data_IF_184587939772
#
_entry.id   IF_184587939772
#
_cell.length_a   1.000
_cell.length_b   1.000
_cell.length_c   1.000
_cell.angle_alpha   90.00
_cell.angle_beta   90.00
_cell.angle_gamma   90.00
#
_symmetry.space_group_name_H-M   'P 1'
#
loop_
_entity.id
_entity.type
_entity.pdbx_description
1 polymer ?
#
# COMPACT_ATOMS: atom_id res chain seq x y z
N UNK A 1 -23.51 -6.71 33.75
CA UNK A 1 -22.62 -6.91 32.38
C UNK A 1 -21.36 -6.05 32.85
N UNK A 2 -20.42 -6.63 33.28
CA UNK A 2 -19.30 -5.24 33.85
C UNK A 2 -18.79 -5.34 32.09
N UNK A 3 -18.32 -3.79 31.72
CA UNK A 3 -17.58 -3.85 30.21
C UNK A 3 -16.14 -3.96 30.61
N UNK A 4 -15.79 -5.30 30.04
CA UNK A 4 -14.89 -5.98 29.22
C UNK A 4 -14.08 -4.29 28.81
N UNK A 5 -13.45 -3.36 29.59
CA UNK A 5 -12.41 -2.26 29.18
C UNK A 5 -11.65 -3.19 27.91
N UNK A 6 -11.45 -2.99 26.83
CA UNK A 6 -10.63 -3.53 25.66
C UNK A 6 -9.04 -2.77 26.27
N UNK A 7 -8.65 -4.13 26.23
CA UNK A 7 -6.62 -3.35 26.92
C UNK A 7 -6.09 -2.65 25.65
N UNK A 8 -5.71 -1.38 26.05
CA UNK A 8 -5.08 -0.74 25.31
C UNK A 8 -4.79 -0.51 24.00
N UNK A 9 -3.99 -2.00 24.55
CA UNK A 9 -2.79 -2.29 23.47
C UNK A 9 -3.53 -3.26 22.27
N UNK A 10 -4.81 -4.09 22.97
CA UNK A 10 -5.43 -4.74 21.66
C UNK A 10 -6.21 -3.65 21.10
N UNK A 11 -6.61 -2.26 21.71
CA UNK A 11 -7.62 -1.00 20.68
C UNK A 11 -6.23 -0.63 19.52
N UNK A 12 -5.29 -0.43 19.84
CA UNK A 12 -4.06 0.04 19.56
C UNK A 12 -3.73 -0.75 18.29
N UNK A 13 -3.64 -1.87 18.31
CA UNK A 13 -3.15 -3.49 17.20
C UNK A 13 -4.30 -2.64 16.41
N UNK A 14 -5.75 -3.27 16.58
CA UNK A 14 -6.74 -2.95 15.80
C UNK A 14 -6.79 -1.60 15.08
N UNK A 15 -6.31 -0.90 15.56
CA UNK A 15 -6.23 0.70 14.69
C UNK A 15 -5.08 0.71 13.93
N UNK A 16 -3.85 -0.29 13.92
CA UNK A 16 -2.65 -0.34 13.56
C UNK A 16 -3.20 -1.21 12.25
N UNK A 17 -3.97 -2.20 12.75
CA UNK A 17 -4.72 -3.24 11.07
C UNK A 17 -5.34 -2.79 10.59
N UNK A 18 -6.42 -1.95 10.67
CA UNK A 18 -7.29 -0.98 9.85
C UNK A 18 -6.50 -0.24 8.78
N UNK A 19 -5.78 0.58 9.62
CA UNK A 19 -4.80 1.66 8.79
C UNK A 19 -4.13 0.78 7.74
N UNK A 20 -3.48 -0.17 7.91
CA UNK A 20 -2.69 -0.94 7.73
C UNK A 20 -3.52 -1.54 6.03
N UNK A 21 -4.49 -1.61 5.67
CA UNK A 21 -5.57 -2.63 5.19
C UNK A 21 -6.02 -1.83 4.04
N UNK A 22 -6.52 -0.68 4.83
CA UNK A 22 -7.02 0.52 3.86
C UNK A 22 -6.26 1.31 3.17
N UNK A 23 -4.95 1.39 4.03
CA UNK A 23 -3.66 2.11 3.36
C UNK A 23 -3.65 1.15 1.58
N UNK A 24 -2.99 -0.86 2.16
CA UNK A 24 -2.66 -1.25 1.04
C UNK A 24 -3.97 -0.99 -0.05
N UNK A 25 -5.07 -1.16 0.66
CA UNK A 25 -5.85 -1.38 -0.31
C UNK A 25 -5.86 -0.02 -1.66
N UNK A 26 -5.89 0.96 -1.27
CA UNK A 26 -5.78 2.34 -1.50
C UNK A 26 -4.79 2.49 -2.78
N UNK A 27 -3.08 2.12 -2.06
CA UNK A 27 -2.30 2.11 -3.02
C UNK A 27 -2.58 0.91 -4.40
N UNK A 28 -2.71 -0.35 -3.66
CA UNK A 28 -3.17 -1.27 -4.88
C UNK A 28 -4.02 -0.80 -5.81
N UNK A 29 -5.03 -0.06 -5.85
CA UNK A 29 -5.77 0.41 -6.70
C UNK A 29 -5.05 1.69 -7.70
N UNK A 30 -4.59 2.61 -6.96
CA UNK A 30 -3.76 3.48 -7.63
C UNK A 30 -2.27 3.04 -8.34
N UNK A 31 -1.90 1.80 -7.62
CA UNK A 31 -1.14 1.13 -8.57
C UNK A 31 -1.30 0.68 -9.73
N UNK A 32 -2.76 -0.02 -10.07
CA UNK A 32 -2.89 -0.39 -10.88
C UNK A 32 -3.46 0.26 -12.36
N UNK A 33 -3.84 1.86 -11.96
CA UNK A 33 -3.95 3.34 -12.45
C UNK A 33 -2.79 3.37 -13.25
N UNK A 34 -1.32 3.18 -12.33
CA UNK A 34 -0.33 3.54 -13.14
C UNK A 34 0.44 2.33 -13.50
N UNK A 35 0.09 1.21 -13.54
CA UNK A 35 0.57 -0.03 -14.46
C UNK A 35 -0.50 -0.26 -15.98
N UNK A 36 -2.10 0.24 -15.55
CA UNK A 36 -2.90 0.70 -17.15
C UNK A 36 -2.48 1.51 -17.74
N UNK A 37 -2.25 3.06 -17.24
CA UNK A 37 -1.83 4.50 -18.03
C UNK A 37 -0.48 4.34 -18.27
N UNK A 38 0.28 4.16 -17.32
CA UNK A 38 1.59 4.68 -17.84
C UNK A 38 3.04 3.38 -18.42
N UNK A 39 2.02 2.21 -17.68
CA UNK A 39 3.08 0.98 -18.43
C UNK A 39 2.37 0.09 -19.47
N UNK A 40 0.81 0.38 -19.83
CA UNK A 40 0.29 -0.03 -20.71
C UNK A 40 -0.55 -1.26 -20.61
N UNK A 41 -0.61 -1.83 -19.36
CA UNK A 41 -0.95 -3.09 -19.30
C UNK A 41 -2.10 -3.41 -19.30
N UNK A 42 -2.65 -4.20 -19.94
CA UNK A 42 -4.22 -4.43 -20.65
C UNK A 42 -4.91 -4.85 -19.37
N UNK A 43 -6.10 -5.02 -19.02
CA UNK A 43 -7.08 -5.20 -18.37
C UNK A 43 -6.95 -7.01 -17.23
N UNK A 44 -6.78 -8.05 -18.72
CA UNK A 44 -6.25 -9.35 -18.26
C UNK A 44 -4.95 -9.87 -17.65
N UNK A 45 -3.78 -8.29 -18.41
CA UNK A 45 -2.27 -8.59 -17.25
C UNK A 45 -2.70 -8.25 -16.12
N UNK A 46 -3.71 -7.17 -15.70
CA UNK A 46 -3.39 -6.61 -14.54
C UNK A 46 -4.79 -7.42 -13.62
N UNK A 47 -4.90 -8.25 -14.01
CA UNK A 47 -5.76 -9.30 -13.32
C UNK A 47 -4.83 -10.43 -12.90
N UNK A 48 -3.56 -10.96 -13.81
CA UNK A 48 -2.90 -11.59 -13.67
C UNK A 48 -2.10 -10.94 -13.01
N UNK A 49 -1.20 -10.09 -13.09
CA UNK A 49 -0.65 -9.38 -12.03
C UNK A 49 -1.32 -9.33 -10.94
N UNK A 50 -2.13 -9.09 -10.15
CA UNK A 50 -2.97 -9.00 -9.00
C UNK A 50 -2.69 -10.55 -8.62
N UNK A 51 -3.30 -11.40 -9.52
CA UNK A 51 -3.01 -12.94 -8.71
C UNK A 51 -1.41 -12.89 -8.57
N UNK A 52 -0.55 -12.81 -9.60
CA UNK A 52 0.81 -12.98 -8.84
C UNK A 52 1.53 -11.75 -7.95
N UNK A 53 1.16 -11.13 -7.11
CA UNK A 53 0.60 -10.32 -6.13
C UNK A 53 0.35 -11.03 -5.01
N UNK A 54 -0.67 -11.91 -4.91
CA UNK A 54 -1.33 -12.35 -3.90
C UNK A 54 -0.21 -13.54 -4.04
N UNK A 55 0.42 -14.68 -4.56
CA UNK A 55 1.47 -15.80 -4.62
C UNK A 55 2.48 -15.18 -3.99
N UNK A 56 3.01 -14.17 -4.16
CA UNK A 56 4.09 -13.55 -4.43
C UNK A 56 3.76 -13.10 -2.47
N UNK A 57 3.20 -12.29 -2.06
CA UNK A 57 2.76 -12.71 -0.63
C UNK A 57 2.87 -14.00 0.11
N UNK A 58 2.30 -14.90 -0.27
CA UNK A 58 2.41 -16.26 0.27
C UNK A 58 3.78 -16.47 0.53
N UNK A 59 4.37 -16.52 -0.21
CA UNK A 59 5.97 -16.99 -0.96
C UNK A 59 6.85 -16.28 0.34
N UNK A 60 6.84 -14.77 0.43
CA UNK A 60 7.18 -13.70 1.22
C UNK A 60 7.13 -13.83 2.65
N UNK A 61 5.80 -14.49 2.72
CA UNK A 61 5.56 -14.31 4.75
C UNK A 61 5.74 -16.03 4.92
N UNK A 62 6.31 -16.58 4.28
CA UNK A 62 6.58 -18.04 4.64
C UNK A 62 8.25 -17.80 5.32
N UNK A 63 8.50 -16.95 5.02
CA UNK A 63 9.64 -16.97 6.10
C UNK A 63 10.31 -14.99 5.86
N UNK A 64 10.70 -14.40 7.42
CA UNK A 64 11.31 -13.07 7.10
C UNK A 64 12.52 -12.95 6.43
N UNK A 65 13.18 -14.18 6.21
CA UNK A 65 14.50 -14.01 5.53
C UNK A 65 14.32 -13.51 4.17
N UNK A 66 13.32 -14.27 3.34
CA UNK A 66 12.49 -13.95 2.07
C UNK A 66 11.94 -12.92 1.79
N UNK A 67 11.58 -11.98 2.91
CA UNK A 67 10.90 -10.28 2.90
C UNK A 67 12.48 -9.71 3.05
N UNK A 68 13.15 -9.67 3.62
CA UNK A 68 14.25 -8.96 3.52
C UNK A 68 15.35 -8.83 2.41
N UNK A 69 15.28 -10.21 1.80
CA UNK A 69 15.99 -10.39 0.61
C UNK A 69 15.30 -9.95 -0.88
N UNK A 70 13.92 -9.79 -0.78
CA UNK A 70 13.14 -9.45 -1.65
C UNK A 70 13.71 -7.58 -1.50
N UNK A 71 13.70 -6.82 -0.28
CA UNK A 71 13.78 -6.22 -0.06
C UNK A 71 15.11 -5.01 -0.34
N UNK A 72 16.66 -5.86 0.09
CA UNK A 72 17.53 -5.75 -0.60
C UNK A 72 17.89 -6.01 -2.34
N UNK A 73 17.13 -6.80 -2.66
CA UNK A 73 16.81 -6.49 -4.17
C UNK A 73 16.38 -5.48 -4.52
N UNK A 74 15.64 -5.13 -4.13
CA UNK A 74 14.89 -3.43 -4.54
C UNK A 74 15.65 -2.77 -4.29
N UNK A 75 16.24 -2.57 -2.93
CA UNK A 75 17.31 -1.50 -2.64
C UNK A 75 18.45 -1.39 -3.56
N UNK A 76 18.77 -2.36 -4.59
CA UNK A 76 20.53 -2.40 -5.23
C UNK A 76 19.62 -2.52 -6.72
N UNK A 77 18.41 -2.51 -6.91
CA UNK A 77 18.08 -2.29 -8.02
C UNK A 77 17.60 -0.78 -8.72
N UNK A 78 17.15 -0.54 -7.44
CA UNK A 78 16.66 1.17 -7.10
C UNK A 78 17.75 1.61 -7.04
N UNK A 79 18.65 1.62 -6.46
CA UNK A 79 19.44 2.53 -6.04
C UNK A 79 19.23 3.49 -4.94
N UNK A 80 18.32 2.96 -3.81
CA UNK A 80 17.95 3.40 -2.91
C UNK A 80 17.67 2.86 -1.59
N UNK A 81 17.48 3.36 -0.54
CA UNK A 81 16.86 2.68 0.23
C UNK A 81 15.72 2.52 0.81
N UNK A 82 14.83 1.22 0.43
CA UNK A 82 12.99 1.84 0.54
C UNK A 82 12.51 2.14 1.47
N UNK A 83 12.83 2.29 3.18
CA UNK A 83 12.33 2.47 4.54
C UNK A 83 12.38 3.93 4.28
N UNK A 84 13.40 4.46 3.94
CA UNK A 84 13.63 5.84 3.98
C UNK A 84 12.85 6.84 2.71
N UNK A 85 12.87 6.13 1.30
CA UNK A 85 11.84 6.13 0.42
C UNK A 85 10.34 6.50 1.00
N UNK A 86 10.00 5.28 1.03
CA UNK A 86 8.12 5.58 2.06
C UNK A 86 8.42 6.49 2.57
N UNK A 87 9.19 7.45 3.40
CA UNK A 87 8.60 8.70 4.14
C UNK A 87 9.23 9.56 3.45
N UNK A 88 9.13 9.81 1.89
CA UNK A 88 8.72 10.77 1.38
C UNK A 88 7.33 10.73 0.70
N UNK A 89 6.72 9.86 0.87
CA UNK A 89 5.18 9.51 0.23
C UNK A 89 4.04 10.66 0.68
N UNK A 90 3.70 10.98 0.04
CA UNK A 90 2.82 12.45 0.72
C UNK A 90 1.36 11.21 0.55
N UNK A 91 1.62 10.49 1.80
CA UNK A 91 0.00 10.37 2.41
C UNK A 91 -0.13 11.13 3.48
N UNK A 92 -1.47 11.98 2.79
CA UNK A 92 -2.33 12.40 4.02
C UNK A 92 -2.75 11.37 4.45
N UNK A 93 -2.34 10.99 6.24
CA UNK A 93 -3.53 10.35 6.73
C UNK A 93 -4.49 11.44 6.81
N UNK A 94 -5.17 11.44 6.37
CA UNK A 94 -6.77 12.33 6.38
C UNK A 94 -6.77 12.02 8.19
N UNK A 95 -6.84 12.50 8.87
CA UNK A 95 -7.54 13.96 9.01
C UNK A 95 -8.96 13.33 9.52
N UNK A 96 -9.48 12.72 8.62
CA UNK A 96 -10.96 12.12 8.86
C UNK A 96 -11.18 11.37 9.77
N UNK A 97 -9.45 10.62 10.56
CA UNK A 97 -9.40 9.49 11.65
C UNK A 97 -9.36 10.58 12.62
N UNK A 98 -8.93 11.43 12.40
CA UNK A 98 -8.97 12.98 13.92
C UNK A 98 -10.29 13.05 14.33
N UNK A 99 -11.68 12.68 13.36
CA UNK A 99 -12.74 12.56 14.06
C UNK A 99 -13.28 11.48 15.02
N UNK A 100 -12.58 11.11 15.48
CA UNK A 100 -12.93 10.04 16.71
C UNK A 100 -11.48 9.45 17.18
N UNK A 101 -10.24 10.27 17.03
CA UNK A 101 -9.14 9.68 17.91
C UNK A 101 -9.41 10.19 19.57
N UNK A 102 -9.24 9.38 20.29
CA UNK A 102 -9.25 9.80 21.98
C UNK A 102 -7.97 10.96 22.18
N UNK A 103 -9.11 12.09 22.83
CA UNK A 103 -7.69 13.06 23.65
C UNK A 103 -6.73 12.51 24.17
N UNK A 104 -5.52 13.68 24.49
CA UNK A 104 -4.37 13.10 25.18
C UNK A 104 -3.79 12.25 24.79
N UNK A 105 -3.20 11.24 25.96
CA UNK A 105 -1.92 10.39 25.35
C UNK A 105 -2.23 8.98 24.86
N UNK A 106 -3.22 8.82 24.83
CA UNK A 106 -4.22 7.57 23.74
C UNK A 106 -4.29 7.72 22.37
N UNK A 107 -4.34 9.60 22.24
CA UNK A 107 -4.80 9.62 21.01
C UNK A 107 -3.16 9.84 20.20
N UNK A 108 -2.40 10.51 20.97
CA UNK A 108 -0.59 10.60 20.22
C UNK A 108 -0.17 9.17 20.00
N UNK A 109 -0.45 8.47 20.64
CA UNK A 109 -0.26 6.61 20.54
C UNK A 109 -0.81 6.09 19.16
N UNK A 110 -2.67 6.44 19.19
CA UNK A 110 -3.08 5.77 17.91
C UNK A 110 -2.72 6.47 16.98
N UNK A 111 -2.63 7.95 16.78
CA UNK A 111 -1.74 8.73 16.07
C UNK A 111 -0.31 8.48 15.12
N UNK A 112 0.30 7.84 15.50
CA UNK A 112 1.75 7.21 15.46
C UNK A 112 1.92 6.28 15.28
N UNK A 113 0.87 4.95 16.28
CA UNK A 113 0.76 3.67 15.32
C UNK A 113 0.16 4.06 13.89
N UNK A 114 -1.22 4.83 13.68
CA UNK A 114 -1.25 5.10 12.32
C UNK A 114 -0.12 5.12 11.26
N UNK A 115 0.61 5.94 11.69
CA UNK A 115 1.56 6.54 10.73
C UNK A 115 2.43 5.36 10.48
N UNK A 116 2.72 4.65 11.41
CA UNK A 116 4.41 3.52 11.07
C UNK A 116 3.20 2.27 10.47
N UNK A 117 1.52 1.81 10.72
CA UNK A 117 1.20 1.39 9.76
C UNK A 117 0.93 1.45 8.21
N UNK A 118 0.95 2.49 8.17
CA UNK A 118 0.90 3.12 7.06
C UNK A 118 2.26 2.79 5.68
N UNK A 119 2.98 3.51 6.61
CA UNK A 119 4.80 3.23 6.32
C UNK A 119 4.58 1.58 5.85
N UNK A 120 4.48 0.73 7.04
CA UNK A 120 4.16 -0.65 6.56
C UNK A 120 3.69 -0.93 5.21
N UNK A 121 2.26 -0.49 5.10
CA UNK A 121 1.16 -0.68 3.95
C UNK A 121 2.22 -0.36 2.30
N UNK A 122 2.68 0.64 2.51
CA UNK A 122 3.55 1.38 1.43
C UNK A 122 4.83 0.44 1.07
N UNK A 123 5.38 -0.02 2.04
CA UNK A 123 6.53 -0.67 1.75
C UNK A 123 6.22 -1.48 1.29
N UNK A 124 5.16 -2.78 2.01
CA UNK A 124 4.65 -4.27 1.58
C UNK A 124 4.17 -3.69 0.23
N UNK A 125 3.23 -2.92 -0.27
CA UNK A 125 2.76 -3.04 -1.63
C UNK A 125 4.07 -2.69 -2.17
N UNK A 126 5.35 -1.71 -2.42
CA UNK A 126 5.94 -2.04 -3.26
C UNK A 126 7.01 -2.78 -3.12
N UNK A 127 7.20 -3.76 -2.52
CA UNK A 127 7.92 -4.92 -2.13
C UNK A 127 7.28 -5.87 -3.53
N UNK A 128 5.85 -6.18 -3.17
CA UNK A 128 4.65 -6.98 -3.97
C UNK A 128 5.07 -6.64 -5.40
N UNK A 129 4.84 -5.21 -5.55
CA UNK A 129 4.51 -5.21 -7.30
C UNK A 129 6.04 -4.63 -7.45
N UNK A 130 7.10 -4.55 -7.20
CA UNK A 130 8.17 -4.50 -7.96
C UNK A 130 8.62 -5.95 -8.23
N UNK A 131 8.40 -6.91 -6.89
CA UNK A 131 8.89 -8.07 -7.01
C UNK A 131 8.40 -8.99 -7.93
N UNK A 132 7.25 -8.68 -8.23
CA UNK A 132 6.43 -8.96 -9.44
C UNK A 132 6.79 -8.57 -10.77
N UNK A 133 6.81 -7.00 -11.06
CA UNK A 133 7.23 -6.63 -12.14
C UNK A 133 8.53 -7.13 -12.53
N UNK A 134 9.56 -7.25 -11.69
CA UNK A 134 11.33 -7.94 -11.93
C UNK A 134 11.07 -9.19 -12.36
N UNK A 135 10.38 -9.81 -11.91
CA UNK A 135 10.24 -10.95 -12.44
C UNK A 135 9.33 -11.30 -14.00
N UNK A 136 8.22 -10.78 -13.96
CA UNK A 136 7.76 -10.66 -15.42
C UNK A 136 8.57 -9.78 -16.43
N UNK A 137 9.38 -8.94 -16.20
CA UNK A 137 9.80 -8.36 -16.86
C UNK A 137 11.45 -8.01 -16.71
N UNK A 138 12.62 -8.66 -16.89
CA UNK A 138 14.01 -8.32 -16.60
C UNK A 138 14.44 -6.91 -16.64
N UNK A 139 14.02 -5.95 -18.14
CA UNK A 139 14.65 -5.11 -17.89
C UNK A 139 13.77 -4.30 -17.38
N UNK A 140 12.94 -4.66 -16.03
CA UNK A 140 12.54 -3.32 -14.99
C UNK A 140 13.52 -3.41 -14.36
N UNK A 141 14.04 -1.71 -14.28
CA UNK A 141 14.74 -1.19 -13.22
C UNK A 141 14.81 -0.26 -12.80
N UNK A 142 15.62 0.61 -12.39
CA UNK A 142 15.55 1.99 -11.77
C UNK A 142 14.74 2.85 -12.38
N UNK A 143 14.74 3.06 -13.94
CA UNK A 143 13.98 4.15 -14.53
C UNK A 143 12.73 3.60 -14.38
N UNK A 144 12.32 2.22 -14.63
CA UNK A 144 10.58 1.86 -14.29
C UNK A 144 10.32 2.07 -13.24
N UNK A 145 11.35 2.24 -11.69
CA UNK A 145 11.02 2.43 -10.42
C UNK A 145 10.64 3.47 -10.18
N UNK A 146 11.39 4.36 -10.80
CA UNK A 146 11.03 5.79 -10.49
C UNK A 146 10.12 6.66 -11.22
N UNK A 147 9.98 6.18 -12.61
CA UNK A 147 8.54 6.50 -13.08
C UNK A 147 7.20 5.78 -12.30
N UNK A 148 7.28 4.64 -12.00
CA UNK A 148 6.35 3.69 -11.17
C UNK A 148 5.71 4.72 -9.93
N UNK A 149 6.71 4.79 -9.39
CA UNK A 149 6.62 5.73 -7.83
C UNK A 149 6.60 6.64 -7.93
N UNK A 150 7.03 7.96 -9.07
CA UNK A 150 6.29 9.01 -9.43
C UNK A 150 4.92 9.33 -9.46
N UNK A 151 4.40 8.99 -10.26
CA UNK A 151 2.83 8.42 -10.66
C UNK A 151 2.54 7.79 -9.30
N UNK A 152 2.77 7.13 -8.52
CA UNK A 152 2.32 6.76 -7.40
C UNK A 152 1.92 7.32 -6.38
N UNK A 153 2.79 8.33 -6.12
CA UNK A 153 3.37 9.59 -5.80
C UNK A 153 2.04 10.46 -5.94
N UNK A 154 2.24 10.85 -7.47
CA UNK A 154 1.46 11.81 -7.60
C UNK A 154 -0.14 11.77 -7.78
N UNK A 155 -0.51 10.58 -7.49
CA UNK A 155 -2.07 10.47 -7.38
C UNK A 155 -2.17 10.13 -6.58
N UNK A 156 -1.31 9.84 -5.59
CA UNK A 156 -1.75 9.64 -3.98
C UNK A 156 -1.93 11.38 -3.62
N UNK A 157 -0.97 12.29 -3.93
CA UNK A 157 -1.32 13.29 -3.77
C UNK A 157 -2.72 14.52 -4.21
N UNK A 158 -3.64 13.30 -4.60
CA UNK A 158 -5.19 13.42 -5.28
C UNK A 158 -5.60 13.01 -4.50
N UNK A 159 -5.69 12.15 -3.37
CA UNK A 159 -6.60 11.55 -2.02
C UNK A 159 -5.92 12.57 -1.07
N UNK A 160 -5.30 13.03 -0.94
CA UNK A 160 -4.51 14.01 0.10
C UNK A 160 -5.80 15.37 -0.25
N UNK A 161 -5.98 15.60 -1.74
CA UNK A 161 -6.66 16.88 -2.02
C UNK A 161 -8.37 16.90 -2.41
N UNK A 162 -8.54 15.37 -2.23
CA UNK A 162 -9.93 15.23 -2.51
C UNK A 162 -10.60 13.70 -2.69
N UNK A 163 -9.78 13.14 -3.73
CA UNK A 163 -10.35 11.42 -4.47
C UNK A 163 -10.51 11.04 -3.55
N UNK A 164 -11.37 10.05 -3.54
CA UNK A 164 -12.20 8.61 -2.73
C UNK A 164 -11.28 7.88 -3.44
N UNK A 165 -11.36 6.51 -3.08
CA UNK A 165 -11.62 5.12 -3.62
C UNK A 165 -12.79 4.97 -4.41
N UNK A 166 -13.86 5.31 -4.36
CA UNK A 166 -15.40 5.34 -5.25
C UNK A 166 -14.72 5.98 -6.34
N UNK A 167 -13.78 7.14 -6.79
CA UNK A 167 -13.73 8.00 -8.07
C UNK A 167 -13.03 6.77 -9.02
N UNK A 168 -12.06 6.00 -8.19
CA UNK A 168 -11.10 4.83 -9.12
C UNK A 168 -11.84 3.70 -8.92
N UNK A 169 -12.65 3.18 -8.25
CA UNK A 169 -13.77 2.20 -8.22
C UNK A 169 -14.56 2.69 -9.46
N UNK A 170 -15.35 3.60 -9.75
CA UNK A 170 -16.49 3.88 -10.74
C UNK A 170 -15.60 4.51 -12.11
N UNK A 171 -14.27 4.39 -11.75
CA UNK A 171 -13.73 4.35 -13.46
C UNK A 171 -13.05 3.29 -13.62
N UNK A 172 -12.46 1.95 -13.01
CA UNK A 172 -12.22 0.61 -12.81
C UNK A 172 -13.44 -0.46 -12.67
N UNK A 173 -14.83 -0.02 -12.76
CA UNK A 173 -15.93 -0.80 -12.83
C UNK A 173 -15.82 -1.80 -13.88
N UNK A 174 -15.57 -1.49 -14.78
CA UNK A 174 -15.60 -1.43 -16.18
C UNK A 174 -14.66 -2.23 -16.92
N UNK A 175 -13.97 -2.14 -16.06
CA UNK A 175 -12.56 -2.60 -16.65
C UNK A 175 -11.53 -3.82 -15.63
N UNK A 176 -11.73 -3.82 -14.09
CA UNK A 176 -11.30 -4.47 -13.63
C UNK A 176 -12.27 -5.36 -12.61
N UNK A 177 -12.42 -6.51 -12.94
CA UNK A 177 -13.53 -7.68 -12.50
C UNK A 177 -13.36 -7.70 -10.64
N UNK A 178 -12.69 -6.46 -9.37
CA UNK A 178 -12.32 -6.27 -9.00
C UNK A 178 -13.81 -7.25 -7.61
N UNK A 179 -14.18 -8.25 -7.71
CA UNK A 179 -15.15 -8.21 -6.95
C UNK A 179 -14.83 -7.91 -5.18
N UNK A 180 -15.48 -6.63 -4.90
CA UNK A 180 -15.15 -6.63 -3.22
C UNK A 180 -16.60 -7.25 -2.95
N UNK A 181 -16.33 -8.38 -2.79
CA UNK A 181 -17.18 -8.63 -1.87
C UNK A 181 -17.21 -8.32 -0.59
N UNK A 182 -18.49 -7.44 -0.24
CA UNK A 182 -18.82 -6.76 0.43
C UNK A 182 -18.66 -6.96 2.32
#
# INVERSE_FOLDING_TARGET
MHGVKSCPEARLKAIGDRVFCETFKSLQLLGFTVLYYDFGMETDALTDFNNRMHEKNAELLDSADRYDAAVEKIDKRWNCILSRKIMEFPYRQRVKMMGGLPKGKVGLQSFNMANMQSYSAIESFLVLTFSVLMEKNKRFGKTQMDLFWANLKANSENYAKGMTDQFIVEYFQDQLNLQLNG
#
